data_IF_682268573214
#
_entry.id   IF_682268573214
#
_cell.length_a   1.000
_cell.length_b   1.000
_cell.length_c   1.000
_cell.angle_alpha   90.00
_cell.angle_beta   90.00
_cell.angle_gamma   90.00
#
_symmetry.space_group_name_H-M   'P 1'
#
loop_
_entity.id
_entity.type
_entity.pdbx_description
1 polymer ?
#
# COMPACT_ATOMS: atom_id res chain seq x y z
N UNK A 1 29.55 -14.30 26.07
CA UNK A 1 29.00 -14.17 24.51
C UNK A 1 28.33 -13.60 24.32
N UNK A 2 27.93 -12.61 23.70
CA UNK A 2 26.88 -11.99 23.08
C UNK A 2 26.32 -12.46 22.16
N UNK A 3 25.66 -13.53 21.71
CA UNK A 3 24.34 -13.65 20.68
C UNK A 3 23.80 -12.15 20.39
N UNK A 4 23.72 -11.29 19.33
CA UNK A 4 22.96 -10.94 18.62
C UNK A 4 21.32 -11.21 19.19
N UNK A 5 20.72 -9.64 19.87
CA UNK A 5 19.17 -9.75 19.66
C UNK A 5 18.84 -9.69 17.90
N UNK A 6 18.11 -10.97 17.32
CA UNK A 6 18.31 -11.02 16.12
C UNK A 6 16.62 -10.84 16.30
N UNK A 7 16.41 -9.68 16.66
CA UNK A 7 15.04 -9.02 16.46
C UNK A 7 13.81 -9.81 15.54
N UNK A 8 13.20 -10.83 15.88
CA UNK A 8 12.20 -11.30 14.83
C UNK A 8 11.34 -10.64 14.74
N UNK A 9 11.86 -9.50 13.50
CA UNK A 9 10.89 -8.98 13.04
C UNK A 9 9.89 -9.29 11.89
N UNK A 10 8.79 -9.23 12.07
CA UNK A 10 7.19 -8.97 10.90
C UNK A 10 7.39 -8.90 9.38
N UNK A 11 7.42 -9.32 8.47
CA UNK A 11 7.93 -8.89 7.57
C UNK A 11 6.57 -8.45 6.84
N UNK A 12 5.58 -8.50 7.46
CA UNK A 12 4.38 -7.31 6.94
C UNK A 12 4.31 -6.51 7.98
N UNK A 13 4.48 -6.39 8.77
CA UNK A 13 3.72 -5.33 9.64
C UNK A 13 5.03 -4.53 10.63
N UNK A 14 6.28 -5.33 10.45
CA UNK A 14 7.11 -4.63 11.34
C UNK A 14 7.37 -4.97 12.45
N UNK A 15 6.48 -5.27 13.19
CA UNK A 15 6.18 -5.77 14.67
C UNK A 15 6.93 -7.08 14.87
N UNK A 16 7.62 -6.76 16.39
CA UNK A 16 8.16 -7.38 17.16
C UNK A 16 7.27 -9.04 17.34
N UNK A 17 7.70 -9.88 16.74
CA UNK A 17 7.50 -11.41 16.78
C UNK A 17 7.48 -11.87 18.13
N UNK A 18 6.51 -12.69 18.63
CA UNK A 18 5.99 -13.38 19.67
C UNK A 18 6.85 -14.92 19.70
N UNK A 19 7.31 -15.55 19.92
CA UNK A 19 7.25 -17.31 19.59
C UNK A 19 6.14 -17.31 21.13
N UNK A 20 5.34 -18.30 20.66
CA UNK A 20 4.09 -19.02 21.07
C UNK A 20 4.33 -20.59 20.45
N UNK A 21 4.93 -21.26 21.82
CA UNK A 21 4.76 -22.82 21.61
C UNK A 21 5.35 -23.12 20.14
N UNK A 22 6.88 -22.50 19.72
CA UNK A 22 7.81 -22.82 19.10
C UNK A 22 7.12 -22.41 17.38
N UNK A 23 6.28 -21.24 17.44
CA UNK A 23 5.39 -20.05 16.46
C UNK A 23 6.08 -18.79 16.53
N UNK A 24 6.73 -18.23 16.02
CA UNK A 24 6.79 -17.01 15.79
C UNK A 24 5.08 -16.32 15.30
N UNK A 25 4.76 -15.66 15.92
CA UNK A 25 3.12 -14.72 15.52
C UNK A 25 3.74 -13.36 16.21
N UNK A 26 3.10 -12.60 14.97
CA UNK A 26 3.04 -11.48 15.13
C UNK A 26 1.94 -10.90 16.28
N UNK A 27 2.10 -9.68 17.52
CA UNK A 27 1.17 -9.72 18.35
C UNK A 27 0.17 -8.96 17.67
N UNK A 28 0.57 -7.78 16.51
CA UNK A 28 -0.06 -6.83 15.90
C UNK A 28 -1.01 -6.85 14.86
N UNK A 29 -0.12 -7.52 13.61
CA UNK A 29 -1.17 -7.64 12.42
C UNK A 29 -1.34 -9.53 12.59
N UNK A 30 -1.51 -10.81 13.27
CA UNK A 30 -1.53 -11.83 13.48
C UNK A 30 -0.45 -12.61 12.61
N UNK A 31 0.35 -12.00 11.67
CA UNK A 31 1.21 -12.75 11.03
C UNK A 31 2.10 -13.79 11.13
N UNK A 32 2.12 -15.33 10.71
CA UNK A 32 3.45 -16.09 11.20
C UNK A 32 4.69 -16.12 10.92
N UNK A 33 5.62 -16.65 11.45
CA UNK A 33 7.01 -16.69 10.39
C UNK A 33 7.24 -18.23 11.02
N UNK A 34 7.87 -18.96 10.16
CA UNK A 34 8.04 -20.58 10.23
C UNK A 34 9.81 -20.41 11.14
N UNK A 35 9.86 -21.49 11.72
CA UNK A 35 11.08 -21.55 12.90
C UNK A 35 12.34 -21.21 11.95
N UNK A 36 13.46 -20.09 12.58
CA UNK A 36 14.42 -19.74 12.10
C UNK A 36 15.15 -20.92 11.29
N UNK A 37 15.08 -20.57 9.92
CA UNK A 37 16.60 -21.39 9.05
C UNK A 37 16.60 -20.23 8.50
N UNK A 38 17.65 -19.47 9.19
CA UNK A 38 18.23 -17.98 8.36
C UNK A 38 19.10 -18.88 7.38
N UNK A 39 18.49 -18.36 5.84
CA UNK A 39 18.12 -18.90 4.68
C UNK A 39 18.17 -17.85 3.30
N UNK A 40 18.66 -18.73 2.44
CA UNK A 40 18.49 -17.01 1.09
C UNK A 40 17.22 -16.74 1.19
N UNK A 41 15.73 -17.45 1.51
CA UNK A 41 14.42 -17.33 1.40
C UNK A 41 14.18 -16.07 2.55
N UNK A 42 14.39 -16.14 3.96
CA UNK A 42 14.39 -15.55 4.43
C UNK A 42 14.74 -14.38 4.54
N UNK A 43 16.18 -13.71 3.76
CA UNK A 43 16.79 -12.77 2.99
C UNK A 43 16.21 -12.08 2.70
N UNK A 44 15.46 -12.55 1.24
CA UNK A 44 14.65 -11.96 0.46
C UNK A 44 13.35 -11.34 0.93
N UNK A 45 12.73 -12.07 2.24
CA UNK A 45 11.54 -12.37 2.21
C UNK A 45 11.43 -11.05 3.16
N UNK A 46 12.91 -10.62 3.99
CA UNK A 46 12.97 -9.53 4.83
C UNK A 46 13.04 -8.50 4.20
N UNK A 47 14.24 -8.38 2.87
CA UNK A 47 14.09 -7.08 1.98
C UNK A 47 12.52 -6.61 1.38
N UNK A 48 11.62 -7.98 0.88
CA UNK A 48 11.02 -7.13 0.37
C UNK A 48 9.80 -7.03 1.29
N UNK A 49 9.73 -7.73 1.96
CA UNK A 49 9.04 -6.95 3.81
C UNK A 49 8.83 -5.70 3.86
N UNK A 50 10.62 -4.81 3.74
CA UNK A 50 11.02 -4.19 4.01
C UNK A 50 10.47 -2.70 3.13
N UNK A 51 10.69 -3.28 1.34
CA UNK A 51 10.22 -2.38 1.04
C UNK A 51 9.08 -1.93 0.83
N UNK A 52 8.14 -3.26 1.27
CA UNK A 52 6.58 -3.11 1.33
C UNK A 52 6.26 -2.41 2.20
N UNK A 53 6.73 -2.38 3.58
CA UNK A 53 6.71 -1.50 4.63
C UNK A 53 6.91 0.13 4.36
N UNK A 54 7.77 0.07 3.74
CA UNK A 54 8.33 1.82 3.11
C UNK A 54 7.24 2.38 1.92
N UNK A 55 6.34 1.21 1.67
CA UNK A 55 5.37 1.81 0.64
C UNK A 55 5.55 1.99 -0.82
N UNK A 56 6.74 1.45 -1.09
CA UNK A 56 7.75 0.79 -2.29
C UNK A 56 6.93 -0.40 -3.08
N UNK A 57 6.07 -0.24 -3.30
CA UNK A 57 5.19 -1.72 -4.23
C UNK A 57 5.40 -2.26 -5.36
N UNK A 58 5.96 -1.39 -6.16
CA UNK A 58 6.64 -1.96 -7.39
C UNK A 58 7.56 -2.38 -7.04
N UNK A 59 8.85 -1.72 -6.32
CA UNK A 59 9.98 -2.58 -5.79
C UNK A 59 9.64 -3.86 -4.88
N UNK A 60 8.83 -3.72 -3.85
CA UNK A 60 8.48 -5.43 -3.19
C UNK A 60 7.81 -5.94 -3.99
N UNK A 61 7.29 -5.63 -5.22
CA UNK A 61 6.13 -6.99 -6.20
C UNK A 61 7.82 -7.65 -7.15
N UNK A 62 8.46 -7.12 -7.55
CA UNK A 62 9.92 -7.23 -8.14
C UNK A 62 10.63 -8.29 -7.08
N UNK A 63 10.85 -7.88 -5.66
CA UNK A 63 11.61 -8.46 -4.93
C UNK A 63 10.46 -10.01 -4.32
N UNK A 64 9.38 -9.48 -4.27
CA UNK A 64 8.46 -10.79 -4.06
C UNK A 64 8.57 -11.78 -5.29
N UNK A 65 8.43 -11.64 -6.68
CA UNK A 65 8.63 -12.53 -7.85
C UNK A 65 9.80 -13.08 -8.02
N UNK A 66 10.93 -12.31 -7.58
CA UNK A 66 12.42 -12.98 -7.25
C UNK A 66 11.89 -14.12 -6.45
N UNK A 67 11.74 -14.43 -4.90
CA UNK A 67 11.30 -15.15 -4.22
C UNK A 67 10.54 -15.98 -4.43
N UNK A 68 9.57 -15.88 -5.24
CA UNK A 68 8.50 -16.93 -6.17
C UNK A 68 9.06 -17.33 -6.60
N UNK A 69 9.88 -17.08 -7.83
CA UNK A 69 10.75 -17.58 -9.13
C UNK A 69 11.82 -18.53 -8.32
N UNK A 70 12.30 -18.37 -7.24
CA UNK A 70 13.46 -19.28 -6.26
C UNK A 70 12.83 -20.32 -5.10
N UNK A 71 11.57 -20.21 -4.47
CA UNK A 71 10.63 -20.74 -3.53
C UNK A 71 9.75 -21.00 -3.80
N UNK A 72 8.86 -21.32 -5.31
CA UNK A 72 7.41 -21.48 -5.57
C UNK A 72 6.59 -21.74 -4.66
N UNK A 73 7.02 -22.61 -3.13
CA UNK A 73 6.49 -23.33 -2.07
C UNK A 73 6.24 -22.09 -1.15
N UNK A 74 6.80 -21.44 -1.12
CA UNK A 74 7.09 -20.16 0.24
C UNK A 74 5.61 -19.63 -0.02
N UNK A 75 5.04 -19.88 1.15
CA UNK A 75 3.60 -19.35 0.86
C UNK A 75 3.77 -18.00 1.60
N UNK A 76 4.05 -17.76 2.04
CA UNK A 76 4.33 -16.08 2.71
C UNK A 76 5.27 -15.40 1.29
N UNK A 77 5.70 -15.86 0.64
CA UNK A 77 6.47 -14.92 -0.61
C UNK A 77 5.09 -14.84 -1.51
N UNK A 78 4.24 -15.59 -1.75
CA UNK A 78 3.42 -15.63 -2.72
C UNK A 78 1.95 -14.73 -1.95
N UNK A 79 1.84 -14.57 -0.74
CA UNK A 79 1.14 -13.43 -0.10
C UNK A 79 1.34 -11.93 -0.19
N UNK A 80 3.14 -12.24 0.22
CA UNK A 80 3.62 -10.91 -0.18
C UNK A 80 3.43 -10.19 -1.50
N UNK A 81 3.52 -11.21 -2.51
CA UNK A 81 3.19 -10.50 -3.96
C UNK A 81 1.97 -9.76 -4.12
N UNK A 82 0.98 -10.62 -3.18
CA UNK A 82 -0.37 -10.26 -3.78
C UNK A 82 -0.43 -8.82 -2.88
N UNK A 83 -0.07 -8.96 -2.07
CA UNK A 83 0.16 -7.56 -0.95
C UNK A 83 1.09 -6.62 -2.03
N UNK A 84 1.79 -6.74 -2.57
CA UNK A 84 2.51 -5.73 -3.10
C UNK A 84 1.93 -4.92 -4.29
N UNK A 85 1.35 -6.24 -5.58
CA UNK A 85 0.67 -6.38 -7.09
C UNK A 85 -0.46 -4.99 -6.59
N UNK A 86 -1.21 -5.51 -4.89
CA UNK A 86 -2.47 -4.81 -5.00
C UNK A 86 -2.09 -3.04 -3.85
N UNK A 87 -0.83 -3.31 -3.29
CA UNK A 87 -0.76 -1.47 -2.81
C UNK A 87 -1.13 -1.62 -0.97
N UNK A 88 -1.02 -3.17 -0.91
CA UNK A 88 -1.65 -3.23 0.39
C UNK A 88 -0.36 -2.76 2.00
N UNK A 89 -0.10 -2.05 2.56
CA UNK A 89 0.52 -2.19 3.28
C UNK A 89 -0.23 -1.97 4.92
N UNK A 90 0.45 -2.59 5.85
CA UNK A 90 -0.35 -2.62 7.05
C UNK A 90 0.16 -1.47 8.32
N UNK A 91 -0.83 -0.79 8.55
CA UNK A 91 -0.82 0.66 9.46
C UNK A 91 -1.49 0.18 10.88
N UNK A 92 -1.05 1.69 11.52
CA UNK A 92 -1.41 1.35 13.21
C UNK A 92 -2.99 1.96 13.15
N UNK A 93 -3.73 1.17 13.50
CA UNK A 93 -4.95 1.33 13.89
C UNK A 93 -5.03 2.33 15.31
N UNK A 94 -6.09 3.01 15.89
CA UNK A 94 -5.86 3.82 17.57
C UNK A 94 -5.74 3.02 18.38
N UNK A 95 -6.29 1.53 18.22
CA UNK A 95 -5.98 -0.07 19.50
C UNK A 95 -4.73 -0.20 19.56
N UNK A 96 -3.43 0.51 18.29
CA UNK A 96 -2.61 -0.51 18.43
C UNK A 96 -2.41 -1.42 17.55
N UNK A 97 -3.02 -2.20 16.58
CA UNK A 97 -3.36 -3.26 15.95
C UNK A 97 -2.96 -2.59 14.47
N UNK A 98 -1.98 -3.50 13.38
CA UNK A 98 -2.11 -3.62 12.09
C UNK A 98 -2.75 -3.84 11.77
N UNK A 99 -3.57 -2.87 11.13
CA UNK A 99 -4.53 -3.69 9.80
C UNK A 99 -4.13 -3.20 8.64
N UNK A 100 -4.72 -4.13 7.32
CA UNK A 100 -4.30 -3.46 5.96
C UNK A 100 -5.24 -2.58 5.75
N UNK A 101 -4.07 -1.73 4.70
CA UNK A 101 -4.69 -0.32 4.43
C UNK A 101 -4.30 -0.36 2.87
N UNK A 102 -5.23 -0.41 1.67
CA UNK A 102 -5.06 -0.10 0.16
C UNK A 102 -4.43 1.15 0.00
N UNK A 103 -3.17 1.18 -0.75
CA UNK A 103 -2.98 2.73 -1.74
C UNK A 103 -3.35 2.23 -3.17
N UNK A 104 -3.90 1.53 -3.61
CA UNK A 104 -4.44 1.54 -4.87
C UNK A 104 -5.54 0.96 -4.50
N UNK A 105 -6.91 1.01 -5.48
CA UNK A 105 -7.95 0.39 -5.66
C UNK A 105 -7.77 -0.45 -6.79
N UNK A 106 -7.44 -1.35 -6.78
CA UNK A 106 -7.28 -2.28 -7.77
C UNK A 106 -8.53 -2.90 -7.69
N UNK A 107 -9.47 -2.55 -8.29
CA UNK A 107 -11.01 -3.30 -8.22
C UNK A 107 -11.19 -4.56 -8.15
N UNK A 108 -10.51 -5.10 -9.03
CA UNK A 108 -10.34 -6.79 -9.56
C UNK A 108 -10.49 -7.03 -8.22
N UNK A 109 -11.04 -8.41 -7.46
CA UNK A 109 -10.85 -9.01 -6.33
C UNK A 109 -9.46 -10.18 -6.22
N UNK A 110 -9.04 -9.30 -5.22
CA UNK A 110 -7.81 -9.77 -4.79
C UNK A 110 -7.99 -11.88 -4.37
N UNK A 111 -9.27 -12.00 -3.95
CA UNK A 111 -9.35 -13.94 -4.12
C UNK A 111 -9.32 -14.42 -5.16
N UNK A 112 -9.66 -13.45 -6.12
CA UNK A 112 -9.31 -14.46 -7.40
C UNK A 112 -7.51 -14.66 -8.21
N UNK A 113 -6.94 -13.93 -7.55
CA UNK A 113 -5.78 -13.68 -8.01
C UNK A 113 -4.85 -15.39 -7.84
N UNK A 114 -3.79 -15.58 -8.73
CA UNK A 114 -3.13 -16.70 -8.56
C UNK A 114 -2.37 -17.19 -7.23
N UNK A 115 -1.65 -15.75 -7.32
CA UNK A 115 -1.25 -16.00 -5.99
C UNK A 115 -1.56 -15.91 -4.61
N UNK A 116 -2.49 -15.83 -4.80
CA UNK A 116 -3.11 -15.39 -3.77
C UNK A 116 -4.19 -17.45 -3.73
N UNK A 117 -4.21 -17.87 -4.32
CA UNK A 117 -4.59 -19.22 -3.82
C UNK A 117 -3.18 -20.00 -3.94
N UNK A 118 -2.14 -19.43 -4.18
CA UNK A 118 -0.87 -20.35 -4.43
C UNK A 118 -0.54 -20.35 -2.58
N UNK A 119 -0.80 -18.96 -2.31
CA UNK A 119 -0.46 -18.48 -1.11
C UNK A 119 -1.04 -19.88 0.38
N UNK A 120 -2.34 -19.83 -0.51
CA UNK A 120 -3.77 -20.60 0.51
C UNK A 120 -2.80 -22.31 0.40
N UNK A 121 -2.54 -22.64 -1.01
CA UNK A 121 -2.10 -24.45 -1.37
C UNK A 121 -0.38 -24.50 -0.55
N UNK A 122 0.30 -23.38 -0.54
CA UNK A 122 1.54 -23.59 -0.04
C UNK A 122 1.66 -23.46 1.95
N UNK A 123 0.60 -22.71 2.28
CA UNK A 123 0.60 -22.60 3.72
C UNK A 123 0.51 -23.75 4.74
N UNK A 124 0.65 -23.93 5.71
CA UNK A 124 -0.03 -24.20 6.77
C UNK A 124 -1.15 -24.17 7.11
N UNK A 125 -2.18 -24.64 8.05
CA UNK A 125 -3.63 -24.66 8.17
C UNK A 125 -3.70 -23.01 8.97
N UNK A 126 -2.97 -22.51 9.95
CA UNK A 126 -2.83 -21.82 10.50
C UNK A 126 -2.80 -20.10 9.84
N UNK A 127 -1.40 -20.41 8.81
CA UNK A 127 -1.11 -19.64 8.02
C UNK A 127 -2.30 -19.09 6.96
N UNK A 128 -3.01 -20.09 6.17
CA UNK A 128 -3.88 -20.06 5.33
C UNK A 128 -5.61 -19.42 5.81
N UNK A 129 -5.24 -19.58 7.52
CA UNK A 129 -6.47 -19.56 8.15
C UNK A 129 -6.44 -17.64 8.54
N UNK A 130 -5.02 -17.43 8.43
CA UNK A 130 -4.33 -16.27 8.53
C UNK A 130 -4.77 -14.92 7.18
N UNK A 131 -4.34 -15.27 5.94
CA UNK A 131 -4.16 -15.16 4.54
C UNK A 131 -5.73 -14.68 4.61
N UNK A 132 -6.95 -16.17 4.66
CA UNK A 132 -8.14 -16.07 4.50
C UNK A 132 -9.20 -14.71 5.42
N UNK A 133 -8.38 -14.28 6.45
CA UNK A 133 -8.86 -13.49 7.37
C UNK A 133 -8.84 -12.30 6.96
N UNK A 134 -7.28 -11.97 6.43
CA UNK A 134 -7.01 -10.60 6.12
C UNK A 134 -7.61 -10.52 4.43
N UNK A 135 -7.93 -11.09 3.48
CA UNK A 135 -8.22 -11.05 2.38
C UNK A 135 -9.40 -11.08 2.12
N UNK A 136 -10.37 -10.73 3.37
CA UNK A 136 -11.57 -11.09 3.32
C UNK A 136 -11.27 -9.23 4.08
N UNK A 137 -10.71 -9.12 4.94
CA UNK A 137 -11.11 -7.71 5.39
C UNK A 137 -10.67 -6.76 4.31
N UNK A 138 -9.48 -6.96 3.25
CA UNK A 138 -9.07 -6.49 2.30
C UNK A 138 -10.45 -6.29 0.91
N UNK A 139 -11.14 -7.29 1.10
CA UNK A 139 -12.20 -7.21 -0.03
C UNK A 139 -13.55 -6.32 1.14
N UNK A 140 -13.30 -6.42 1.81
CA UNK A 140 -14.81 -5.48 2.48
C UNK A 140 -14.12 -3.66 2.54
N UNK A 141 -13.03 -3.71 2.71
CA UNK A 141 -12.25 -2.14 2.63
C UNK A 141 -12.66 -1.88 0.69
N UNK A 142 -12.33 -2.93 0.23
CA UNK A 142 -12.03 -2.58 -1.52
C UNK A 142 -13.68 -2.45 -1.88
N UNK A 143 -14.66 -3.21 -1.79
CA UNK A 143 -16.37 -2.99 -2.08
C UNK A 143 -16.27 -1.37 -1.00
N UNK A 144 -16.05 -0.83 -0.09
CA UNK A 144 -16.56 -0.17 0.81
C UNK A 144 -15.97 1.27 -0.42
N UNK A 145 -14.95 1.30 -0.42
CA UNK A 145 -14.04 1.90 -1.80
C UNK A 145 -15.10 2.02 -3.14
N UNK A 146 -15.17 0.87 -3.66
CA UNK A 146 -16.00 1.18 -4.96
C UNK A 146 -17.41 1.68 -4.70
N UNK A 147 -18.32 2.15 -3.24
CA UNK A 147 -18.86 2.03 -3.44
C UNK A 147 -19.21 3.86 -2.99
N UNK A 148 -17.91 3.74 -2.03
CA UNK A 148 -17.82 5.27 -2.16
C UNK A 148 -17.50 6.26 -3.34
N UNK A 149 -16.39 5.66 -4.59
CA UNK A 149 -16.19 6.23 -5.47
C UNK A 149 -17.44 5.99 -6.79
N UNK A 150 -18.50 4.95 -6.56
CA UNK A 150 -19.31 5.26 -7.20
C UNK A 150 -20.10 6.28 -7.17
N UNK A 151 -20.46 7.36 -5.99
CA UNK A 151 -21.20 8.29 -5.85
C UNK A 151 -20.53 9.81 -6.14
N UNK A 152 -18.68 9.55 -6.30
CA UNK A 152 -18.06 10.75 -7.19
C UNK A 152 -18.43 11.43 -8.40
N UNK A 153 -18.14 12.14 -8.94
CA UNK A 153 -18.12 12.96 -10.19
C UNK A 153 -17.14 12.24 -10.84
N UNK A 154 -17.03 11.67 -11.91
CA UNK A 154 -15.24 11.61 -13.37
C UNK A 154 -14.85 13.02 -13.30
N UNK A 155 -13.70 12.55 -13.11
CA UNK A 155 -12.84 13.83 -13.48
C UNK A 155 -12.18 13.92 -14.81
N UNK A 156 -11.90 14.70 -15.88
CA UNK A 156 -11.34 15.00 -17.20
C UNK A 156 -9.89 14.88 -16.54
N UNK A 157 -9.38 15.74 -15.89
CA UNK A 157 -8.05 16.19 -15.21
C UNK A 157 -7.37 15.62 -13.64
N UNK A 158 -6.31 14.92 -13.90
CA UNK A 158 -5.82 14.61 -12.34
C UNK A 158 -4.49 15.67 -12.57
N UNK A 159 -4.32 16.24 -11.19
CA UNK A 159 -3.24 16.85 -10.94
C UNK A 159 -2.09 16.14 -9.81
N UNK A 160 -1.56 15.47 -10.44
CA UNK A 160 -0.35 15.06 -9.26
C UNK A 160 0.55 15.92 -9.39
N UNK A 161 0.89 16.27 -7.74
CA UNK A 161 1.91 16.93 -7.02
C UNK A 161 2.04 17.04 -5.76
N UNK A 162 3.69 17.44 -5.44
CA UNK A 162 4.00 17.45 -3.91
C UNK A 162 3.32 18.36 -3.39
N UNK A 163 2.51 18.57 -2.25
CA UNK A 163 1.87 19.33 -1.99
C UNK A 163 2.36 20.11 -0.27
N UNK A 164 3.36 19.26 0.70
CA UNK A 164 3.74 19.37 1.64
C UNK A 164 5.26 18.79 1.36
N UNK A 165 5.82 19.06 2.45
CA UNK A 165 7.24 18.73 2.11
C UNK A 165 7.51 18.62 3.89
N UNK A 166 6.77 18.16 4.40
CA UNK A 166 7.07 18.42 6.77
C UNK A 166 8.11 17.77 7.05
N UNK A 167 9.35 17.12 6.27
CA UNK A 167 10.38 16.43 6.88
C UNK A 167 11.33 17.60 6.24
N UNK A 168 11.16 19.14 5.48
CA UNK A 168 11.67 20.17 5.65
C UNK A 168 10.79 21.35 6.26
N UNK A 169 9.96 20.55 7.14
CA UNK A 169 9.44 21.93 8.14
C UNK A 169 8.54 22.92 7.17
N UNK A 170 8.28 22.55 5.30
CA UNK A 170 7.40 22.74 4.43
C UNK A 170 5.76 22.44 4.49
N UNK A 171 4.88 23.58 4.85
CA UNK A 171 3.22 22.88 4.86
C UNK A 171 3.35 23.22 3.25
N UNK A 172 3.38 24.00 2.33
CA UNK A 172 2.98 24.22 1.60
C UNK A 172 4.53 24.56 0.40
N UNK A 173 4.73 23.35 -0.30
CA UNK A 173 5.27 23.67 -1.94
C UNK A 173 5.19 25.05 -2.81
N UNK A 174 6.19 24.99 -3.06
CA UNK A 174 5.98 25.80 -4.57
C UNK A 174 4.94 25.31 -5.63
N UNK A 175 5.53 23.79 -5.72
CA UNK A 175 4.58 23.21 -6.83
C UNK A 175 2.72 23.01 -6.46
N UNK A 176 2.70 23.13 -5.22
CA UNK A 176 1.45 22.98 -4.83
C UNK A 176 0.96 24.63 -4.99
N UNK A 177 1.53 25.52 -4.95
CA UNK A 177 0.98 26.96 -5.37
C UNK A 177 0.65 27.30 -7.12
N UNK A 178 2.11 26.72 -7.72
CA UNK A 178 1.66 26.58 -8.93
C UNK A 178 0.75 26.05 -9.90
N UNK A 179 0.51 24.72 -9.23
CA UNK A 179 -1.10 23.69 -9.63
C UNK A 179 -2.28 24.54 -9.14
N UNK A 180 -1.97 25.29 -8.38
CA UNK A 180 -3.54 26.50 -8.53
C UNK A 180 -4.15 26.74 -8.98
N UNK A 181 -2.84 27.73 -9.87
CA UNK A 181 -3.27 28.31 -10.41
C UNK A 181 -3.36 27.55 -11.83
N UNK A 182 -3.05 26.45 -12.27
CA UNK A 182 -3.27 25.81 -12.97
C UNK A 182 -4.25 25.04 -13.13
N UNK A 183 -5.38 24.64 -11.70
CA UNK A 183 -6.50 24.45 -11.54
C UNK A 183 -7.17 24.93 -12.17
N UNK A 184 -6.91 26.84 -11.41
CA UNK A 184 -7.95 27.61 -11.77
C UNK A 184 -8.04 27.96 -13.23
N UNK A 185 -7.48 28.03 -14.22
CA UNK A 185 -6.76 27.66 -15.79
C UNK A 185 -8.19 27.34 -15.82
N UNK A 186 -7.44 25.51 -16.13
CA UNK A 186 -8.38 24.12 -16.79
C UNK A 186 -9.88 24.56 -16.06
N UNK A 187 -10.42 24.61 -14.48
CA UNK A 187 -11.58 24.46 -14.11
C UNK A 187 -12.56 25.59 -14.58
N UNK A 188 -11.56 27.16 -13.89
CA UNK A 188 -12.70 28.51 -14.57
C UNK A 188 -12.77 28.84 -16.35
N UNK A 189 -11.75 28.61 -16.60
CA UNK A 189 -11.55 29.27 -18.49
C UNK A 189 -11.91 28.11 -18.55
N UNK A 190 -11.62 26.96 -19.11
CA UNK A 190 -11.71 25.97 -19.69
C UNK A 190 -13.00 24.95 -19.71
N UNK A 191 -13.38 25.17 -18.20
CA UNK A 191 -14.68 24.36 -17.97
C UNK A 191 -14.32 22.86 -17.91
N UNK A 192 -12.94 22.16 -17.31
CA UNK A 192 -12.57 20.82 -17.51
C UNK A 192 -13.14 20.71 -15.92
N UNK A 193 -13.25 19.00 -15.55
CA UNK A 193 -13.92 18.59 -14.32
C UNK A 193 -12.01 18.03 -13.72
N UNK A 194 -11.78 18.79 -12.83
CA UNK A 194 -10.65 18.58 -12.58
C UNK A 194 -10.50 18.18 -10.89
N UNK A 195 -9.43 17.18 -11.20
CA UNK A 195 -9.75 16.70 -9.17
C UNK A 195 -7.70 17.17 -9.62
N UNK A 196 -8.17 18.16 -7.78
CA UNK A 196 -6.78 18.78 -7.18
C UNK A 196 -7.23 18.64 -5.33
N UNK A 197 -6.52 17.85 -5.36
CA UNK A 197 -6.35 17.10 -3.75
C UNK A 197 -6.96 18.21 -2.49
N UNK A 198 -6.20 19.74 -2.84
CA UNK A 198 -6.71 20.72 -1.63
C UNK A 198 -7.72 20.77 -1.80
N UNK A 199 -8.35 20.47 -2.89
CA UNK A 199 -10.12 21.14 -3.24
C UNK A 199 -10.70 20.15 -3.52
N UNK A 200 -10.89 19.09 -3.69
CA UNK A 200 -11.48 17.40 -4.23
C UNK A 200 -11.47 17.05 -2.73
N UNK A 201 -10.87 17.23 -1.70
CA UNK A 201 -10.59 16.49 -0.65
C UNK A 201 -10.67 17.37 0.87
N UNK A 202 -11.34 18.38 -0.08
CA UNK A 202 -11.53 19.62 1.73
C UNK A 202 -12.71 19.19 2.77
N UNK A 203 -13.47 18.46 1.94
CA UNK A 203 -14.65 18.40 2.31
C UNK A 203 -14.73 16.84 3.23
N UNK A 204 -13.70 16.06 2.50
CA UNK A 204 -13.39 14.87 3.07
C UNK A 204 -12.52 14.55 4.33
N UNK A 205 -12.82 15.42 5.11
CA UNK A 205 -12.04 15.20 6.36
C UNK A 205 -12.38 14.34 7.70
N UNK A 206 -11.24 13.88 7.93
CA UNK A 206 -11.62 12.54 8.82
C UNK A 206 -12.05 11.30 8.12
N UNK A 207 -12.44 10.95 6.79
CA UNK A 207 -12.29 9.89 6.32
C UNK A 207 -10.99 9.72 5.66
N UNK A 208 -10.91 8.33 4.80
CA UNK A 208 -9.76 8.03 4.35
C UNK A 208 -9.89 8.21 2.93
N UNK A 209 -8.60 8.91 2.56
CA UNK A 209 -8.94 9.87 1.38
C UNK A 209 -8.76 9.13 0.10
N UNK A 210 -7.97 8.08 0.18
CA UNK A 210 -7.35 6.99 -0.85
C UNK A 210 -9.01 6.48 -1.90
N UNK A 211 -10.02 5.80 -1.43
CA UNK A 211 -10.82 5.92 -2.13
C UNK A 211 -11.79 6.74 -3.46
N UNK A 212 -11.22 8.13 -3.17
CA UNK A 212 -11.54 9.38 -3.89
C UNK A 212 -10.48 9.82 -4.73
N UNK A 213 -9.22 9.54 -4.15
CA UNK A 213 -7.81 9.98 -5.08
C UNK A 213 -7.92 8.93 -5.80
N UNK A 214 -8.43 7.56 -5.84
CA UNK A 214 -8.61 6.56 -6.77
C UNK A 214 -9.49 6.25 -8.21
N UNK A 215 -11.06 7.21 -7.24
CA UNK A 215 -11.66 7.08 -7.98
C UNK A 215 -11.27 8.57 -9.26
N UNK A 216 -11.13 9.63 -9.07
CA UNK A 216 -10.19 10.46 -9.69
C UNK A 216 -8.97 9.84 -10.89
N UNK A 217 -8.20 8.98 -10.15
CA UNK A 217 -6.78 8.24 -11.04
C UNK A 217 -7.91 7.62 -11.96
N UNK A 218 -9.05 7.00 -11.72
CA UNK A 218 -9.86 5.94 -12.82
C UNK A 218 -10.78 6.16 -13.78
N UNK A 219 -11.01 8.19 -13.67
CA UNK A 219 -11.89 8.32 -14.30
C UNK A 219 -11.16 9.59 -15.24
N UNK A 220 -10.31 9.97 -14.85
CA UNK A 220 -9.63 10.96 -15.26
C UNK A 220 -8.89 10.44 -16.51
N UNK A 221 -9.25 11.12 -17.53
CA UNK A 221 -8.49 11.08 -19.34
C UNK A 221 -6.77 11.39 -19.49
N UNK A 222 -6.74 12.41 -18.68
CA UNK A 222 -5.15 13.25 -18.58
C UNK A 222 -4.69 13.28 -17.24
N UNK A 223 -3.49 12.71 -16.84
CA UNK A 223 -2.57 13.09 -15.62
C UNK A 223 -1.95 14.04 -15.64
N UNK A 224 -2.06 15.31 -15.39
CA UNK A 224 -0.65 16.14 -15.28
C UNK A 224 0.17 15.95 -13.83
N UNK A 225 0.86 15.45 -14.16
CA UNK A 225 2.19 15.41 -13.08
C UNK A 225 3.12 16.78 -13.15
N UNK A 226 3.25 17.54 -12.16
CA UNK A 226 4.04 18.73 -11.89
C UNK A 226 5.01 18.45 -10.50
N UNK A 227 6.26 18.97 -11.14
CA UNK A 227 7.09 19.05 -10.26
C UNK A 227 8.40 19.68 -10.93
N UNK A 228 8.86 20.33 -9.77
CA UNK A 228 9.83 21.74 -10.32
C UNK A 228 11.21 21.09 -9.20
N UNK A 229 11.26 20.22 -9.02
CA UNK A 229 12.43 19.26 -8.28
C UNK A 229 12.64 17.99 -8.58
N UNK A 230 13.52 17.33 -8.37
CA UNK A 230 13.43 16.13 -8.87
C UNK A 230 13.07 14.87 -7.67
N UNK A 231 13.58 16.01 -6.57
CA UNK A 231 12.87 15.08 -5.19
C UNK A 231 11.03 14.83 -5.01
N UNK A 232 11.01 15.79 -5.34
CA UNK A 232 9.36 15.55 -5.06
C UNK A 232 8.61 14.48 -5.79
N UNK A 233 9.31 14.03 -6.80
CA UNK A 233 9.33 12.60 -7.44
C UNK A 233 9.30 11.85 -6.53
N UNK A 234 10.34 11.51 -5.86
CA UNK A 234 10.18 10.90 -4.88
C UNK A 234 9.42 10.08 -3.33
N UNK A 235 8.90 11.31 -3.35
CA UNK A 235 7.19 10.73 -2.40
C UNK A 235 6.49 9.73 -2.86
N UNK A 236 6.20 9.30 -1.88
CA UNK A 236 5.36 7.94 -1.72
C UNK A 236 3.85 8.28 -2.63
N UNK A 237 3.35 9.28 -2.42
CA UNK A 237 1.94 9.56 -3.64
C UNK A 237 1.95 9.47 -5.28
N UNK A 238 3.36 10.36 -5.04
CA UNK A 238 3.58 10.60 -6.25
C UNK A 238 3.89 9.62 -7.27
N UNK A 239 4.86 8.62 -6.23
CA UNK A 239 5.00 6.64 -6.74
C UNK A 239 4.19 6.32 -7.59
N UNK A 240 3.07 6.65 -6.27
CA UNK A 240 1.60 5.42 -6.49
C UNK A 240 0.72 5.69 -7.23
N UNK A 241 0.17 7.13 -7.40
CA UNK A 241 -0.61 7.72 -8.75
C UNK A 241 0.22 7.34 -10.12
#
# INVERSE_FOLDING_TARGET
MAHGNDCNICNICGGILKNENGRWRCPYCGAYKSEDVSNEESILLSNAGQALRLGHFIEAEDLYEDAVGKYPKSSEAHWGLVLARYNIKFEDDFDGRKLPTCYAAVMESLLEDKDYRAALSCARVDEADYYRSQAQKIEDYRKEWAEKACKEPSYDVFLSYKDSDPENGIERTEDSREVSDLYTYLSSEKGYRVFYSRVSLKDKAGEKYEPYIYHALSTASVMIVYGSKAEYFESTWIKNE
#
